data_IF_373282438278
#
_entry.id   IF_373282438278
#
_cell.length_a   1.000
_cell.length_b   1.000
_cell.length_c   1.000
_cell.angle_alpha   90.00
_cell.angle_beta   90.00
_cell.angle_gamma   90.00
#
_symmetry.space_group_name_H-M   'P 1'
#
loop_
_entity.id
_entity.type
_entity.pdbx_description
1 polymer ?
#
# COMPACT_ATOMS: atom_id res chain seq x y z
N UNK A 1 -7.75 0.26 -5.19
CA UNK A 1 -8.15 -1.12 -4.22
C UNK A 1 -9.09 -2.07 -4.43
N UNK A 2 -10.10 -2.41 -5.16
CA UNK A 2 -10.37 -2.98 -5.61
C UNK A 2 -10.20 -3.76 -6.47
N UNK A 3 -9.31 -3.89 -7.24
CA UNK A 3 -8.25 -4.44 -8.34
C UNK A 3 -7.28 -5.55 -7.23
N UNK A 4 -6.65 -4.48 -5.91
CA UNK A 4 -6.03 -5.47 -5.23
C UNK A 4 -6.99 -6.82 -4.37
N UNK A 5 -7.86 -6.01 -4.43
CA UNK A 5 -8.66 -7.14 -3.35
C UNK A 5 -8.92 -8.36 -4.30
N UNK A 6 -9.11 -8.36 -5.52
CA UNK A 6 -9.50 -8.91 -6.85
C UNK A 6 -8.50 -9.38 -6.73
N UNK A 7 -7.32 -9.41 -6.59
CA UNK A 7 -5.85 -10.05 -7.35
C UNK A 7 -5.54 -10.82 -5.62
N UNK A 8 -5.71 -10.37 -4.64
CA UNK A 8 -5.65 -11.30 -3.49
C UNK A 8 -6.89 -12.71 -3.14
N UNK A 9 -7.43 -12.27 -3.84
CA UNK A 9 -9.05 -12.90 -4.56
C UNK A 9 -9.08 -14.21 -5.21
N UNK A 10 -7.79 -13.91 -5.66
CA UNK A 10 -6.87 -15.14 -6.77
C UNK A 10 -5.90 -15.67 -6.13
N UNK A 11 -5.39 -15.53 -5.35
CA UNK A 11 -3.90 -16.06 -4.62
C UNK A 11 -3.28 -15.03 -5.27
N UNK A 12 -2.76 -14.03 -5.54
CA UNK A 12 -2.07 -13.29 -5.92
C UNK A 12 -1.78 -11.57 -4.72
N UNK A 13 -0.54 -11.81 -3.89
CA UNK A 13 -0.55 -11.01 -2.62
C UNK A 13 -0.08 -9.88 -3.46
N UNK A 14 -0.40 -8.82 -3.16
CA UNK A 14 -0.60 -7.65 -4.04
C UNK A 14 -0.69 -6.18 -2.24
N UNK A 15 0.43 -5.13 -3.03
CA UNK A 15 0.63 -4.15 -2.08
C UNK A 15 0.08 -2.78 -3.09
N UNK A 16 -0.78 -2.10 -2.26
CA UNK A 16 -1.60 -0.92 -2.72
C UNK A 16 -0.37 0.33 -2.16
N UNK A 17 -0.11 0.90 -3.22
CA UNK A 17 0.82 2.25 -2.49
C UNK A 17 -0.19 3.55 -2.64
N UNK A 18 -0.45 4.53 -1.67
CA UNK A 18 -1.19 5.39 -1.48
C UNK A 18 -0.15 6.48 -0.89
N UNK A 19 -0.41 7.93 -0.96
CA UNK A 19 -0.04 9.08 -0.74
C UNK A 19 -1.13 8.91 1.36
N UNK A 20 -0.49 9.22 1.77
CA UNK A 20 -1.16 9.68 3.50
C UNK A 20 -1.97 10.38 3.71
N UNK A 21 -2.72 11.81 2.66
CA UNK A 21 -3.09 11.95 2.40
C UNK A 21 -4.98 11.39 2.15
N UNK A 22 -4.57 10.24 1.76
CA UNK A 22 -5.69 9.40 1.45
C UNK A 22 -6.11 8.10 2.45
N UNK A 23 -5.63 7.82 3.73
CA UNK A 23 -5.07 7.04 3.87
C UNK A 23 -6.53 6.52 4.85
N UNK A 24 -7.70 7.61 5.65
CA UNK A 24 -8.50 7.08 5.87
C UNK A 24 -9.79 6.61 4.72
N UNK A 25 -9.48 7.26 3.56
CA UNK A 25 -10.59 7.00 2.49
C UNK A 25 -10.37 5.41 1.63
N UNK A 26 -8.62 5.22 1.80
CA UNK A 26 -8.12 3.87 1.82
C UNK A 26 -8.79 2.75 2.70
N UNK A 27 -8.61 3.13 4.29
CA UNK A 27 -9.33 2.60 5.26
C UNK A 27 -10.50 2.06 4.80
N UNK A 28 -12.18 2.91 5.11
CA UNK A 28 -12.99 3.02 4.43
C UNK A 28 -13.45 2.34 3.20
N UNK A 29 -12.85 2.00 2.51
CA UNK A 29 -13.00 1.25 0.87
C UNK A 29 -12.85 -0.18 1.48
N UNK A 30 -11.34 -0.20 2.07
CA UNK A 30 -11.07 -1.63 2.81
C UNK A 30 -12.49 -2.26 3.10
N UNK A 31 -12.73 -1.35 4.23
CA UNK A 31 -13.99 -1.89 5.53
C UNK A 31 -15.02 -2.01 4.55
N UNK A 32 -15.60 -1.39 3.51
CA UNK A 32 -16.52 -1.19 2.36
C UNK A 32 -16.66 -2.90 1.51
N UNK A 33 -15.27 -3.23 1.15
CA UNK A 33 -15.22 -4.29 0.63
C UNK A 33 -15.06 -5.54 1.30
N UNK A 34 -15.47 -5.87 2.58
CA UNK A 34 -15.50 -6.63 3.32
C UNK A 34 -14.03 -7.43 3.91
N UNK A 35 -13.24 -6.38 3.62
CA UNK A 35 -11.86 -6.95 4.15
C UNK A 35 -10.91 -6.09 5.32
N UNK A 36 -11.68 -6.04 6.73
CA UNK A 36 -11.02 -5.63 7.47
C UNK A 36 -9.51 -5.78 7.89
N UNK A 37 -9.27 -7.11 7.89
CA UNK A 37 -7.82 -7.30 7.43
C UNK A 37 -6.82 -7.35 6.49
N UNK A 38 -7.39 -6.36 5.55
CA UNK A 38 -6.39 -6.61 4.29
C UNK A 38 -5.35 -5.12 5.01
N UNK A 39 -4.11 -5.67 5.29
CA UNK A 39 -2.67 -5.08 5.85
C UNK A 39 -2.14 -4.71 4.40
N UNK A 40 -2.53 -4.71 2.78
CA UNK A 40 -1.49 -4.87 2.18
C UNK A 40 -1.59 -3.51 1.69
N UNK A 41 -1.53 -2.29 2.47
CA UNK A 41 -1.24 -0.98 1.77
C UNK A 41 -0.11 0.09 2.94
N UNK A 42 0.85 0.83 1.76
CA UNK A 42 1.85 1.39 2.25
C UNK A 42 1.40 3.02 1.93
N UNK A 43 2.16 4.03 2.90
CA UNK A 43 1.95 5.23 2.68
C UNK A 43 3.01 6.02 2.54
N UNK A 44 3.33 6.63 1.38
CA UNK A 44 4.48 8.00 1.03
C UNK A 44 3.78 8.81 1.44
N UNK A 45 4.91 9.86 1.38
CA UNK A 45 4.39 10.98 1.77
C UNK A 45 3.44 12.18 0.69
N UNK A 46 2.85 12.54 0.58
CA UNK A 46 1.95 13.38 -0.07
C UNK A 46 2.68 15.13 0.07
N UNK A 47 2.53 16.16 -1.62
CA UNK A 47 2.12 15.55 -2.86
C UNK A 47 3.72 14.86 -3.03
N UNK A 48 2.79 13.94 -4.46
CA UNK A 48 4.13 12.89 -5.22
C UNK A 48 3.97 14.10 -6.28
N UNK A 49 2.65 14.48 -7.21
CA UNK A 49 2.83 15.38 -8.28
C UNK A 49 3.81 16.42 -8.46
N UNK A 50 4.15 16.91 -7.31
CA UNK A 50 5.15 18.20 -7.19
C UNK A 50 6.91 18.31 -7.22
N UNK A 51 7.20 16.87 -7.21
CA UNK A 51 8.53 15.90 -6.64
C UNK A 51 9.34 16.21 -8.49
N UNK A 52 10.50 16.04 -8.47
CA UNK A 52 11.20 15.33 -9.74
C UNK A 52 12.03 13.98 -8.98
N UNK A 53 11.96 14.06 -10.71
CA UNK A 53 12.20 11.82 -10.59
C UNK A 53 13.26 11.56 -9.47
N UNK A 54 14.22 12.85 -9.20
CA UNK A 54 15.34 12.28 -7.56
C UNK A 54 14.41 12.13 -6.39
N UNK A 55 13.59 12.99 -6.27
CA UNK A 55 13.14 12.96 -5.37
C UNK A 55 12.06 11.85 -5.09
N UNK A 56 11.43 11.27 -5.97
CA UNK A 56 10.44 10.55 -6.40
C UNK A 56 11.23 9.02 -5.83
N UNK A 57 12.60 9.16 -5.97
CA UNK A 57 13.14 7.59 -6.08
C UNK A 57 13.32 7.60 -4.88
N UNK A 58 14.01 8.62 -4.38
CA UNK A 58 14.14 8.62 -2.49
C UNK A 58 13.04 8.36 -1.69
N UNK A 59 11.82 8.60 -2.44
CA UNK A 59 10.71 8.16 -1.45
C UNK A 59 10.53 6.58 -1.33
N UNK A 60 10.56 6.35 -2.81
CA UNK A 60 10.52 4.84 -3.57
C UNK A 60 11.69 3.84 -2.58
N UNK A 61 12.41 4.36 -2.19
CA UNK A 61 14.09 3.72 -1.53
C UNK A 61 13.20 3.68 0.02
N UNK A 62 12.95 5.13 0.49
CA UNK A 62 12.47 4.94 1.83
C UNK A 62 11.23 3.83 2.30
N UNK A 63 10.58 3.53 1.34
CA UNK A 63 9.14 2.53 1.75
C UNK A 63 9.55 1.50 0.74
N UNK A 64 10.45 1.05 0.14
CA UNK A 64 10.62 -0.26 -0.66
C UNK A 64 10.65 -1.95 0.12
N UNK A 65 11.29 -0.86 1.33
CA UNK A 65 11.54 -2.45 2.66
C UNK A 65 10.04 -2.99 2.66
N UNK A 66 9.08 -1.66 3.41
CA UNK A 66 7.83 -2.02 3.70
C UNK A 66 7.29 -2.81 2.72
N UNK A 67 7.35 -2.13 1.26
CA UNK A 67 6.24 -3.20 0.13
C UNK A 67 6.91 -4.55 0.21
N UNK A 68 8.53 -4.39 0.55
CA UNK A 68 9.25 -6.27 0.20
C UNK A 68 8.27 -7.00 1.40
N UNK A 69 8.25 -6.28 2.89
CA UNK A 69 7.78 -7.21 3.93
C UNK A 69 6.51 -7.17 3.81
N UNK A 70 5.37 -6.64 3.09
CA UNK A 70 3.90 -6.72 3.11
C UNK A 70 3.93 -7.88 1.85
N UNK A 71 4.54 -7.56 0.95
CA UNK A 71 4.47 -8.68 -0.12
C UNK A 71 5.16 -9.87 0.18
N UNK A 72 5.96 -10.17 1.35
CA UNK A 72 6.76 -11.57 1.23
C UNK A 72 5.99 -12.00 2.58
N UNK A 73 5.21 -11.23 3.52
CA UNK A 73 4.20 -11.76 4.56
C UNK A 73 4.92 -11.97 5.88
N UNK A 74 6.11 -10.87 6.03
CA UNK A 74 6.95 -11.38 7.05
C UNK A 74 6.17 -10.16 7.88
N UNK A 75 4.76 -9.31 8.03
CA UNK A 75 4.62 -8.56 9.33
C UNK A 75 3.41 -9.69 9.69
N UNK A 76 3.73 -11.00 9.53
CA UNK A 76 2.90 -12.09 10.21
C UNK A 76 3.47 -12.78 11.04
N UNK A 77 4.72 -12.65 11.84
CA UNK A 77 5.17 -13.32 12.84
C UNK A 77 5.42 -12.16 13.81
N UNK A 78 4.01 -13.03 14.66
CA UNK A 78 3.46 -12.40 16.07
C UNK A 78 4.75 -12.51 17.29
#
# INVERSE_FOLDING_TARGET
MRDAVELEDRGVRTVVVHTRAFRSAAEQHILSLGRPDYLGSVYLQHPVAALDTAAIESRVDAVAPEIVAALLGHDREA
#
